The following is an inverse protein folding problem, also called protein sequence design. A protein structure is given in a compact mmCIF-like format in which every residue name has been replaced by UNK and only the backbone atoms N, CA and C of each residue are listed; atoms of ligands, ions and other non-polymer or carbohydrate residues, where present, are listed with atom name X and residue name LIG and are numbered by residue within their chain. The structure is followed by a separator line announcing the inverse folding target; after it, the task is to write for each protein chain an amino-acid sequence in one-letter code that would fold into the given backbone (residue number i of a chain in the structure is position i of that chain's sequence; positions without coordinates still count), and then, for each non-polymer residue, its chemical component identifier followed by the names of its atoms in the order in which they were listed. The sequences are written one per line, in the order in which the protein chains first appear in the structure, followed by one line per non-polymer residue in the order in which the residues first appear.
data_IF_863943180603
#
_entry.id   IF_863943180603
#
_cell.length_a   1.000
_cell.length_b   1.000
_cell.length_c   1.000
_cell.angle_alpha   90.00
_cell.angle_beta   90.00
_cell.angle_gamma   90.00
#
_symmetry.space_group_name_H-M   'P 1'
#
loop_
_entity.id
_entity.type
_entity.pdbx_description
1 polymer ?
#
# COMPACT_ATOMS: atom_id res chain seq x y z
N UNK A 1 -5.19 16.40 -7.53
CA UNK A 1 -5.93 14.78 -7.12
C UNK A 1 -4.66 13.89 -7.06
N UNK A 2 -4.32 13.61 -6.08
CA UNK A 2 -3.23 12.81 -5.68
C UNK A 2 -3.85 11.25 -5.79
N UNK A 3 -2.79 10.32 -6.82
CA UNK A 3 -2.66 9.08 -6.60
C UNK A 3 -1.43 8.44 -6.61
N UNK A 4 -1.49 7.09 -5.95
CA UNK A 4 -0.27 6.62 -5.41
C UNK A 4 -0.89 5.00 -6.05
N UNK A 5 0.52 4.68 -6.41
CA UNK A 5 0.65 3.16 -7.41
C UNK A 5 0.61 2.11 -5.98
N UNK A 6 -0.62 0.72 -6.44
CA UNK A 6 -0.24 -0.26 -5.80
C UNK A 6 -0.19 -1.60 -6.49
N UNK A 7 -0.05 -2.35 -5.62
CA UNK A 7 0.37 -3.67 -6.75
C UNK A 7 -0.41 -4.68 -5.90
N UNK A 8 -1.41 -5.45 -6.99
CA UNK A 8 -2.10 -6.33 -6.47
C UNK A 8 -2.53 -7.64 -7.43
N UNK A 9 -2.81 -8.42 -6.34
CA UNK A 9 -3.07 -10.06 -7.21
C UNK A 9 -4.46 -10.69 -6.31
N UNK A 10 -4.65 -11.52 -6.98
CA UNK A 10 -5.65 -12.37 -6.28
C UNK A 10 -5.12 -13.81 -6.24
N UNK A 11 -5.68 -14.34 -4.82
CA UNK A 11 -5.21 -15.60 -4.90
C UNK A 11 -6.65 -16.24 -4.29
N UNK A 12 -7.34 -16.97 -5.14
CA UNK A 12 -8.36 -17.69 -5.11
C UNK A 12 -9.64 -16.49 -5.13
N UNK A 13 -10.47 -16.54 -3.76
CA UNK A 13 -11.36 -15.26 -3.91
C UNK A 13 -10.85 -14.21 -3.53
N UNK A 14 -9.34 -14.57 -2.61
CA UNK A 14 -9.01 -13.03 -2.27
C UNK A 14 -8.37 -11.98 -2.81
N UNK A 15 -8.25 -10.71 -2.74
CA UNK A 15 -7.88 -9.73 -2.98
C UNK A 15 -6.33 -9.27 -2.29
N UNK A 16 -5.07 -9.78 -3.01
CA UNK A 16 -3.77 -9.01 -1.74
C UNK A 16 -3.31 -8.01 -2.66
N UNK A 17 -2.66 -7.63 -1.63
CA UNK A 17 -1.99 -6.12 -2.19
C UNK A 17 -0.97 -5.23 -1.38
N UNK A 18 -0.36 -3.73 -1.77
CA UNK A 18 0.22 -3.18 -1.07
C UNK A 18 0.64 -2.11 -2.17
N UNK A 19 0.85 -0.69 -0.83
CA UNK A 19 0.94 0.10 -1.96
C UNK A 19 2.59 0.11 -2.13
N UNK A 20 3.39 0.35 -3.70
CA UNK A 20 4.48 0.09 -4.19
C UNK A 20 5.22 1.14 -3.14
N UNK A 21 5.30 2.12 -2.86
CA UNK A 21 6.17 2.74 -1.76
C UNK A 21 6.19 2.25 -0.36
N UNK A 22 5.13 1.35 -0.14
CA UNK A 22 4.95 0.65 1.30
C UNK A 22 4.59 -0.64 1.48
N UNK A 23 5.96 -1.38 0.62
CA UNK A 23 5.50 -2.80 0.26
C UNK A 23 5.67 -4.23 1.52
N UNK A 24 6.15 -3.13 2.63
CA UNK A 24 6.10 -4.33 3.82
C UNK A 24 4.34 -3.85 4.55
N UNK A 25 3.90 -3.26 3.71
CA UNK A 25 2.04 -3.20 4.76
C UNK A 25 1.54 -3.84 3.44
N UNK A 26 1.21 -5.82 3.21
CA UNK A 26 -0.12 -5.87 2.83
C UNK A 26 -1.29 -5.50 3.06
N UNK A 27 -1.89 -5.76 2.09
CA UNK A 27 -3.32 -6.12 2.82
C UNK A 27 -4.60 -7.41 2.02
N UNK A 28 -5.48 -7.18 2.31
CA UNK A 28 -6.40 -7.62 1.56
C UNK A 28 -8.00 -7.14 1.52
N UNK A 29 -8.89 -8.13 0.64
CA UNK A 29 -10.12 -7.91 0.49
C UNK A 29 -11.12 -9.04 -0.54
N UNK A 30 -12.31 -8.96 0.01
CA UNK A 30 -12.68 -9.86 -1.00
C UNK A 30 -13.25 -9.55 -2.20
N UNK A 31 -13.36 -7.77 -2.33
CA UNK A 31 -13.60 -7.45 -3.57
C UNK A 31 -12.01 -6.52 -3.83
N UNK A 32 -12.40 -6.06 -5.18
CA UNK A 32 -10.86 -5.23 -5.39
C UNK A 32 -11.23 -3.88 -5.30
N UNK A 33 -12.66 -3.61 -4.75
CA UNK A 33 -13.44 -2.59 -4.59
C UNK A 33 -12.71 -1.98 -2.82
N UNK A 34 -12.93 -3.67 -2.17
CA UNK A 34 -12.55 -3.42 -0.67
C UNK A 34 -10.84 -3.64 -0.24
N UNK A 35 -10.00 -3.80 -1.21
CA UNK A 35 -8.89 -3.60 -1.21
C UNK A 35 -8.47 -2.29 -1.28
N UNK A 36 -9.12 -1.74 -2.36
CA UNK A 36 -8.86 -0.21 -2.39
C UNK A 36 -8.94 0.48 -1.55
N UNK A 37 -9.83 0.25 -0.56
CA UNK A 37 -10.21 1.30 0.54
C UNK A 37 -9.78 0.77 1.65
N UNK A 38 -9.15 -0.42 1.60
CA UNK A 38 -8.32 -0.90 2.53
C UNK A 38 -6.93 -0.66 2.50
N UNK A 39 -6.51 -0.38 1.04
CA UNK A 39 -5.45 0.19 0.91
C UNK A 39 -5.08 1.83 1.05
N UNK A 40 -6.26 2.25 1.21
CA UNK A 40 -6.51 3.87 1.36
C UNK A 40 -6.24 4.00 2.69
N UNK A 41 -6.90 3.57 3.41
CA UNK A 41 -6.44 3.64 4.94
C UNK A 41 -5.37 3.53 5.59
N UNK A 42 -4.76 2.59 4.84
CA UNK A 42 -2.99 2.49 5.63
C UNK A 42 -2.36 3.17 5.00
N UNK A 43 -3.01 3.97 3.69
CA UNK A 43 -1.66 5.17 3.46
C UNK A 43 -1.80 6.00 3.98
N UNK A 44 -3.65 6.38 4.57
CA UNK A 44 -3.34 7.25 5.52
C UNK A 44 -2.82 7.48 6.70
N UNK A 45 -2.65 5.87 7.32
CA UNK A 45 -2.15 5.54 8.64
C UNK A 45 -0.51 5.98 8.78
N UNK A 46 -0.34 5.44 7.53
CA UNK A 46 1.54 5.42 7.20
C UNK A 46 1.97 6.92 6.88
N UNK A 47 1.28 7.64 6.30
CA UNK A 47 1.54 9.10 6.13
C UNK A 47 1.51 9.99 6.94
N UNK A 48 0.24 9.88 8.25
CA UNK A 48 -0.21 10.60 9.39
C UNK A 48 0.92 10.15 10.49
N UNK A 49 1.74 10.14 10.36
CA UNK A 49 3.21 9.52 11.61
C UNK A 49 2.53 8.83 12.76
N UNK A 50 1.41 8.14 12.79
CA UNK A 50 1.20 7.34 13.64
C UNK A 50 1.50 5.96 13.93
N UNK A 51 2.27 5.24 12.91
CA UNK A 51 3.43 4.47 12.39
C UNK A 51 4.59 4.78 12.83
N UNK A 52 5.15 4.43 14.20
CA UNK A 52 6.81 4.38 13.94
C UNK A 52 7.91 3.88 13.20
N UNK A 53 8.77 4.24 12.69
CA UNK A 53 9.64 3.07 11.86
C UNK A 53 8.99 2.90 10.62
N UNK A 54 8.07 3.77 9.77
CA UNK A 54 7.88 3.54 8.21
C UNK A 54 9.00 3.57 7.45
N UNK A 55 9.03 2.76 6.39
CA UNK A 55 10.02 3.35 5.57
C UNK A 55 9.46 3.52 4.44
N UNK A 56 10.71 4.22 3.57
CA UNK A 56 9.99 5.01 2.66
C UNK A 56 10.99 4.22 1.48
N UNK A 57 10.52 4.41 0.07
CA UNK A 57 11.39 4.54 -0.97
C UNK A 57 11.80 5.28 -1.40
N UNK A 58 12.67 5.48 -2.03
CA UNK A 58 13.50 6.81 -2.45
C UNK A 58 14.71 5.97 -4.27
N UNK A 59 14.84 6.52 -4.76
CA UNK A 59 15.90 6.93 -5.75
C UNK A 59 17.49 7.32 -4.97
N UNK A 60 18.18 6.90 -5.31
CA UNK A 60 19.69 7.29 -4.80
C UNK A 60 20.24 7.33 -5.57
N UNK A 61 21.25 8.50 -6.04
CA UNK A 61 22.13 9.03 -6.61
C UNK A 61 23.18 8.25 -6.63
N UNK A 62 23.88 7.41 -7.85
CA UNK A 62 25.10 6.98 -7.08
C UNK A 62 25.98 7.80 -8.42
N UNK A 63 25.86 7.80 -9.27
CA UNK A 63 27.10 8.93 -10.34
C UNK A 63 26.68 9.49 -11.11
#
# INVERSE_FOLDING_TARGET
MRTVRYVYWQDEDTWLGYIEEFPDYMTQGETLEELQENLKDIYEDLTGGKIPGVRHVAELRIA
#
